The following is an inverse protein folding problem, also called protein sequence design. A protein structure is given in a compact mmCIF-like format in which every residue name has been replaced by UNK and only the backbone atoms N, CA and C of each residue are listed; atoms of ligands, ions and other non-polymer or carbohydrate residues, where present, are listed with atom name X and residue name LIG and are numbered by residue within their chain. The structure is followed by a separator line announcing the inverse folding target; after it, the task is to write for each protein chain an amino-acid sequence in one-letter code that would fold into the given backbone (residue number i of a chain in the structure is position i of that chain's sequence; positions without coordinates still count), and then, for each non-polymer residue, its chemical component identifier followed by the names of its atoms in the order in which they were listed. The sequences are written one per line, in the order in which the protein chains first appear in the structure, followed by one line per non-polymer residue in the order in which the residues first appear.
data_IF_530775627040
#
_entry.id   IF_530775627040
#
_cell.length_a   1.000
_cell.length_b   1.000
_cell.length_c   1.000
_cell.angle_alpha   90.00
_cell.angle_beta   90.00
_cell.angle_gamma   90.00
#
_symmetry.space_group_name_H-M   'P 1'
#
loop_
_entity.id
_entity.type
_entity.pdbx_description
1 polymer ?
#
# COMPACT_ATOMS: atom_id res chain seq x y z
N UNK A 1 -24.04 -19.63 4.18
CA UNK A 1 -23.59 -18.41 5.41
C UNK A 1 -23.29 -19.32 6.74
N UNK A 2 -21.80 -18.76 6.78
CA UNK A 2 -21.18 -19.67 7.73
C UNK A 2 -20.87 -18.18 9.12
N UNK A 3 -21.04 -18.38 10.29
CA UNK A 3 -20.74 -17.44 11.43
C UNK A 3 -19.83 -18.25 11.79
N UNK A 4 -18.69 -17.69 12.37
CA UNK A 4 -17.63 -17.88 13.19
C UNK A 4 -17.66 -16.68 14.55
N UNK A 5 -17.83 -17.44 16.09
CA UNK A 5 -18.19 -16.46 16.91
C UNK A 5 -16.62 -16.67 17.64
N UNK A 6 -16.01 -15.72 17.53
CA UNK A 6 -14.73 -15.62 18.77
C UNK A 6 -14.96 -15.00 19.85
N UNK A 7 -14.71 -15.03 20.80
CA UNK A 7 -15.03 -14.35 21.58
C UNK A 7 -15.43 -12.80 21.78
N UNK A 8 -15.12 -12.09 20.86
CA UNK A 8 -14.93 -10.48 20.97
C UNK A 8 -15.66 -10.50 19.15
N UNK A 9 -15.49 -10.93 18.44
CA UNK A 9 -15.55 -10.63 17.58
C UNK A 9 -17.04 -12.01 16.32
N UNK A 10 -17.46 -11.40 15.75
CA UNK A 10 -18.42 -12.74 15.03
C UNK A 10 -18.02 -12.33 13.58
N UNK A 11 -17.82 -13.20 12.54
CA UNK A 11 -17.11 -13.24 11.73
C UNK A 11 -18.21 -14.21 10.62
N UNK A 12 -18.59 -13.66 9.74
CA UNK A 12 -19.62 -14.34 8.74
C UNK A 12 -19.08 -14.31 7.33
N UNK A 13 -19.05 -15.31 7.49
CA UNK A 13 -18.30 -16.15 5.76
C UNK A 13 -19.69 -16.40 5.15
N UNK A 14 -19.62 -15.99 4.05
CA UNK A 14 -20.73 -15.90 2.76
C UNK A 14 -20.21 -15.80 1.33
N UNK A 15 -20.93 -16.54 0.42
CA UNK A 15 -20.47 -16.53 -0.74
C UNK A 15 -20.48 -14.94 -1.70
N UNK A 16 -18.85 -14.81 -1.86
CA UNK A 16 -18.70 -13.25 -2.10
C UNK A 16 -19.52 -12.96 -3.77
N UNK A 17 -19.82 -13.93 -4.48
CA UNK A 17 -20.77 -12.76 -5.63
C UNK A 17 -22.00 -12.96 -5.37
N UNK A 18 -22.49 -13.09 -4.22
CA UNK A 18 -23.65 -12.70 -3.78
C UNK A 18 -23.50 -11.75 -2.72
N UNK A 19 -22.73 -11.12 -2.15
CA UNK A 19 -22.42 -10.61 -0.64
C UNK A 19 -22.18 -9.28 -1.34
N UNK A 20 -21.08 -9.43 -2.82
CA UNK A 20 -20.23 -7.90 -2.59
C UNK A 20 -21.67 -7.05 -3.45
N UNK A 21 -22.46 -7.29 -4.10
CA UNK A 21 -23.51 -6.54 -4.37
C UNK A 21 -24.18 -6.10 -3.33
N UNK A 22 -24.32 -6.57 -2.43
CA UNK A 22 -25.29 -6.13 -1.09
C UNK A 22 -24.41 -5.22 -0.66
N UNK A 23 -23.36 -5.50 0.02
CA UNK A 23 -22.28 -4.46 0.21
C UNK A 23 -22.60 -3.37 -0.33
N UNK A 24 -22.47 -3.32 -1.44
CA UNK A 24 -22.04 -2.12 -2.27
C UNK A 24 -23.02 -1.02 -2.45
N UNK A 25 -24.18 -1.72 -2.57
CA UNK A 25 -25.13 -1.39 -1.99
C UNK A 25 -25.78 -0.67 -0.81
N UNK A 26 -25.25 -1.12 -0.48
CA UNK A 26 -25.47 -0.83 1.05
C UNK A 26 -25.09 0.10 1.91
N UNK A 27 -24.05 0.99 1.40
CA UNK A 27 -23.29 1.98 1.28
C UNK A 27 -23.74 3.48 2.31
N UNK A 28 -24.71 3.23 2.66
CA UNK A 28 -25.93 4.18 3.70
C UNK A 28 -25.53 3.76 5.25
N UNK A 29 -25.23 2.33 5.23
CA UNK A 29 -25.76 1.42 6.90
C UNK A 29 -24.33 0.92 6.89
N UNK A 30 -23.33 0.46 5.86
CA UNK A 30 -22.01 -0.13 6.33
C UNK A 30 -21.20 1.16 5.88
N UNK A 31 -20.16 0.96 6.58
CA UNK A 31 -19.42 1.97 6.42
C UNK A 31 -17.77 1.58 7.15
N UNK A 32 -16.41 1.44 6.27
CA UNK A 32 -15.32 1.09 6.35
C UNK A 32 -14.67 2.36 7.28
N UNK A 33 -15.18 3.23 7.58
CA UNK A 33 -14.47 3.91 8.12
C UNK A 33 -13.94 3.77 9.37
N UNK A 34 -15.15 3.00 10.88
CA UNK A 34 -14.82 2.28 11.58
C UNK A 34 -13.23 1.25 11.92
N UNK A 35 -13.30 0.61 10.90
CA UNK A 35 -12.12 -0.44 10.40
C UNK A 35 -10.38 0.70 10.03
N UNK A 36 -11.19 1.87 9.42
CA UNK A 36 -9.73 3.11 9.13
C UNK A 36 -9.15 3.26 10.56
N UNK A 37 -10.13 3.96 11.19
CA UNK A 37 -9.81 4.89 12.55
C UNK A 37 -9.89 3.77 13.58
N UNK A 38 -9.70 2.01 13.63
CA UNK A 38 -8.85 1.20 14.40
C UNK A 38 -7.71 0.93 14.16
N UNK A 39 -7.52 0.76 12.80
CA UNK A 39 -6.21 0.50 11.87
C UNK A 39 -5.08 1.60 12.55
N UNK A 40 -5.52 2.89 12.87
CA UNK A 40 -4.78 3.86 12.66
C UNK A 40 -4.60 4.09 13.90
N UNK A 41 -4.83 3.92 14.77
CA UNK A 41 -4.59 3.57 16.67
C UNK A 41 -3.66 2.32 16.97
N UNK A 42 -3.83 1.04 16.04
CA UNK A 42 -3.45 0.28 16.60
C UNK A 42 -2.34 -0.29 15.31
N UNK A 43 -2.07 0.12 14.67
CA UNK A 43 -0.99 -0.12 13.42
C UNK A 43 -0.04 1.14 13.17
N UNK A 44 -0.73 2.10 13.29
CA UNK A 44 0.11 3.38 13.21
C UNK A 44 0.44 4.10 14.29
N UNK A 45 0.04 4.01 15.56
CA UNK A 45 0.11 4.03 16.95
C UNK A 45 -0.40 5.67 16.80
N UNK A 46 -1.50 6.59 16.42
CA UNK A 46 -2.03 7.46 15.96
C UNK A 46 -2.10 8.25 16.90
N UNK A 47 -2.01 9.35 17.81
CA UNK A 47 -2.55 10.20 18.60
C UNK A 47 -3.89 10.06 18.85
N UNK A 48 -4.81 10.82 20.19
CA UNK A 48 -5.99 10.86 20.43
C UNK A 48 -6.54 11.92 19.42
N UNK A 49 -6.16 12.69 18.85
CA UNK A 49 -6.39 13.81 17.80
C UNK A 49 -6.20 13.08 16.42
N UNK A 50 -5.33 12.52 15.93
CA UNK A 50 -5.50 12.18 14.67
C UNK A 50 -6.43 10.87 14.52
N UNK A 51 -6.59 10.23 15.38
CA UNK A 51 -7.40 8.90 15.66
C UNK A 51 -8.71 9.85 15.47
N UNK A 52 -9.13 10.61 16.04
CA UNK A 52 -10.13 11.51 15.80
C UNK A 52 -10.72 11.93 14.33
N UNK A 53 -9.88 12.87 13.57
CA UNK A 53 -9.34 12.98 12.28
C UNK A 53 -9.77 11.77 11.39
N UNK A 54 -9.47 10.44 11.73
CA UNK A 54 -9.83 9.42 10.61
C UNK A 54 -11.21 9.21 10.79
N UNK A 55 -11.76 9.30 11.96
CA UNK A 55 -13.21 8.99 11.85
C UNK A 55 -14.25 10.23 11.32
N UNK A 56 -13.63 11.05 10.95
CA UNK A 56 -13.95 12.27 10.36
C UNK A 56 -14.33 12.82 8.71
N UNK A 57 -14.28 13.58 7.93
CA UNK A 57 -14.04 13.87 6.65
C UNK A 57 -12.63 13.52 6.02
N UNK A 58 -12.15 13.90 6.52
CA UNK A 58 -10.50 13.61 6.46
C UNK A 58 -10.01 12.57 5.81
N UNK A 59 -11.12 11.45 6.45
CA UNK A 59 -10.81 10.07 5.37
C UNK A 59 -11.30 9.83 4.52
N UNK A 60 -12.16 10.96 4.19
CA UNK A 60 -13.34 10.62 2.72
C UNK A 60 -12.32 11.22 1.93
N UNK A 61 -11.87 12.64 2.16
CA UNK A 61 -10.51 13.42 0.78
C UNK A 61 -9.89 13.05 0.60
N UNK A 62 -9.24 11.92 2.17
CA UNK A 62 -8.12 10.77 1.61
C UNK A 62 -8.37 9.86 0.60
N UNK A 63 -9.47 9.12 1.18
CA UNK A 63 -9.79 8.13 -0.11
C UNK A 63 -9.84 8.85 -1.53
N UNK A 64 -10.81 9.85 -1.60
CA UNK A 64 -10.78 10.35 -2.78
C UNK A 64 -9.61 10.93 -3.41
N UNK A 65 -8.76 11.62 -2.79
CA UNK A 65 -7.40 11.60 -3.32
C UNK A 65 -6.52 10.30 -4.10
N UNK A 66 -6.45 9.33 -3.32
CA UNK A 66 -6.21 8.19 -3.60
C UNK A 66 -6.28 7.71 -4.66
N UNK A 67 -7.80 7.64 -4.79
CA UNK A 67 -8.72 7.23 -6.01
C UNK A 67 -8.57 8.12 -7.17
N UNK A 68 -8.39 9.05 -7.36
CA UNK A 68 -7.96 9.91 -7.98
C UNK A 68 -6.64 9.99 -8.81
N UNK A 69 -5.84 9.75 -7.75
CA UNK A 69 -4.30 9.67 -8.39
C UNK A 69 -4.06 7.76 -8.70
N UNK A 70 -4.87 7.05 -8.51
CA UNK A 70 -4.63 5.63 -8.65
C UNK A 70 -5.71 5.26 -10.10
N UNK A 71 -6.29 6.08 -10.06
CA UNK A 71 -7.56 5.76 -11.27
C UNK A 71 -6.54 5.08 -12.53
N UNK A 72 -6.77 4.13 -13.41
CA UNK A 72 -6.26 4.09 -14.70
C UNK A 72 -6.47 5.47 -15.29
N UNK A 73 -5.26 5.80 -15.89
CA UNK A 73 -4.54 6.89 -17.35
C UNK A 73 -3.30 7.28 -17.19
N UNK A 74 -3.57 8.95 -17.52
CA UNK A 74 -2.13 8.76 -17.74
C UNK A 74 -1.28 9.54 -16.63
N UNK A 75 -1.67 9.73 -15.36
CA UNK A 75 -1.44 9.66 -14.47
C UNK A 75 -0.52 8.65 -13.52
N UNK A 76 -1.32 7.53 -13.68
CA UNK A 76 -0.44 6.38 -13.09
C UNK A 76 0.34 5.42 -13.98
N UNK A 77 0.00 5.89 -15.80
CA UNK A 77 0.75 5.08 -16.57
C UNK A 77 2.37 6.27 -16.41
N UNK A 78 2.35 7.44 -15.87
CA UNK A 78 3.17 7.87 -15.83
C UNK A 78 4.23 7.76 -14.68
N UNK A 79 3.82 7.78 -13.45
CA UNK A 79 3.77 6.65 -12.54
C UNK A 79 4.66 5.33 -12.65
N UNK A 80 3.77 4.19 -13.27
CA UNK A 80 4.45 3.50 -13.36
C UNK A 80 5.77 3.26 -14.09
N UNK A 81 5.78 4.67 -15.33
CA UNK A 81 6.72 4.72 -16.38
C UNK A 81 8.16 4.76 -15.24
N UNK A 82 7.83 5.73 -14.10
CA UNK A 82 8.83 6.34 -13.43
C UNK A 82 9.26 4.81 -12.76
N UNK A 83 8.48 4.16 -11.94
CA UNK A 83 8.50 2.58 -11.16
C UNK A 83 9.57 2.21 -12.14
N UNK A 84 9.05 1.54 -13.90
CA UNK A 84 9.56 0.54 -14.29
C UNK A 84 11.23 1.12 -14.67
N UNK A 85 11.18 2.12 -14.99
CA UNK A 85 12.76 2.94 -15.54
C UNK A 85 13.23 2.63 -14.15
N UNK A 86 13.10 3.26 -12.87
CA UNK A 86 13.95 2.59 -11.76
C UNK A 86 14.32 1.44 -11.92
N UNK A 87 13.34 0.54 -11.99
CA UNK A 87 13.75 -1.03 -11.44
C UNK A 87 14.38 -1.41 -12.95
N UNK A 88 14.50 -1.26 -13.92
CA UNK A 88 15.40 -1.37 -15.25
C UNK A 88 16.80 -1.40 -14.94
N UNK A 89 17.23 0.20 -14.18
CA UNK A 89 18.43 0.95 -14.22
C UNK A 89 19.14 -0.02 -13.13
N UNK A 90 18.30 -0.36 -11.61
CA UNK A 90 18.82 -1.07 -10.78
C UNK A 90 19.47 -2.48 -11.23
N UNK A 91 18.58 -3.44 -12.43
CA UNK A 91 18.38 -4.48 -13.02
C UNK A 91 19.66 -4.45 -14.30
N UNK A 92 19.81 -3.35 -14.85
CA UNK A 92 20.99 -3.17 -15.65
C UNK A 92 22.89 -2.80 -14.47
N UNK A 93 22.61 -2.05 -13.52
CA UNK A 93 23.52 -1.80 -12.49
C UNK A 93 23.93 -3.26 -12.02
N UNK A 94 23.17 -4.13 -11.64
CA UNK A 94 23.22 -5.54 -10.91
C UNK A 94 23.95 -6.58 -12.21
N UNK A 95 23.66 -6.20 -13.33
CA UNK A 95 24.24 -6.69 -14.55
C UNK A 95 25.54 -6.55 -14.47
N UNK A 96 25.64 -5.59 -14.58
CA UNK A 96 27.16 -4.78 -14.92
C UNK A 96 27.89 -4.93 -13.57
N UNK A 97 27.48 -4.93 -12.75
CA UNK A 97 27.96 -5.29 -11.50
C UNK A 97 28.62 -6.73 -10.76
N UNK A 98 27.22 -7.38 -11.16
CA UNK A 98 27.57 -9.09 -11.09
C UNK A 98 28.48 -9.87 -11.77
N UNK A 99 28.79 -8.98 -12.90
CA UNK A 99 29.82 -10.26 -13.85
C UNK A 99 29.12 -11.37 -14.60
N UNK A 100 29.59 -12.36 -15.45
CA UNK A 100 29.10 -13.51 -15.98
C UNK A 100 29.34 -14.50 -14.36
N UNK A 101 28.36 -14.97 -13.81
CA UNK A 101 27.76 -15.39 -12.71
C UNK A 101 28.28 -15.75 -11.44
N UNK A 102 27.66 -14.24 -11.08
CA UNK A 102 27.22 -13.79 -9.85
C UNK A 102 26.49 -14.25 -9.47
N UNK A 103 26.11 -14.78 -8.23
CA UNK A 103 25.05 -15.37 -7.75
C UNK A 103 24.45 -14.16 -6.31
N UNK A 104 22.68 -13.32 -6.87
CA UNK A 104 22.45 -12.80 -5.96
C UNK A 104 21.51 -13.62 -4.83
N UNK A 105 21.13 -12.96 -4.03
CA UNK A 105 20.61 -13.70 -3.11
C UNK A 105 19.08 -12.28 -3.73
N UNK A 106 18.13 -13.18 -4.42
CA UNK A 106 17.20 -12.83 -5.45
C UNK A 106 16.02 -11.64 -4.19
N UNK A 107 15.64 -12.45 -3.08
CA UNK A 107 14.90 -12.02 -2.36
C UNK A 107 15.29 -10.25 -1.59
N UNK A 108 16.81 -10.24 -1.45
CA UNK A 108 17.33 -9.25 -1.06
C UNK A 108 17.06 -8.07 -1.96
N UNK A 109 17.52 -8.40 -3.58
CA UNK A 109 17.42 -7.37 -4.36
C UNK A 109 15.72 -7.18 -4.64
N UNK A 110 14.80 -7.85 -4.75
CA UNK A 110 13.53 -7.99 -5.04
C UNK A 110 12.89 -6.94 -4.08
N UNK A 111 13.47 -6.82 -2.53
CA UNK A 111 12.94 -5.84 -1.55
C UNK A 111 13.74 -4.49 -1.91
N UNK A 112 14.85 -4.33 -2.56
CA UNK A 112 15.50 -3.13 -2.51
C UNK A 112 15.04 -2.48 -3.84
N UNK A 113 14.59 -3.34 -5.01
CA UNK A 113 14.05 -3.01 -6.26
C UNK A 113 12.48 -1.87 -6.03
N UNK A 114 11.74 -2.92 -5.26
CA UNK A 114 10.37 -2.28 -4.41
C UNK A 114 10.61 -1.04 -3.69
N UNK A 115 11.41 -1.37 -3.12
CA UNK A 115 11.51 0.26 -2.39
C UNK A 115 12.04 1.13 -3.05
N UNK A 116 13.08 0.82 -3.46
CA UNK A 116 13.65 2.04 -4.27
C UNK A 116 12.46 3.04 -5.30
N UNK A 117 12.06 1.75 -6.88
CA UNK A 117 11.15 2.13 -7.44
C UNK A 117 10.23 2.67 -6.79
N UNK A 118 8.80 2.27 -6.12
CA UNK A 118 8.08 2.73 -5.51
C UNK A 118 7.92 4.37 -4.81
N UNK A 119 9.22 4.44 -4.36
CA UNK A 119 9.29 5.81 -3.14
C UNK A 119 9.62 6.84 -4.60
N UNK A 120 10.62 6.14 -5.78
CA UNK A 120 10.57 7.30 -6.59
C UNK A 120 9.44 7.59 -7.22
N UNK A 121 8.58 6.63 -7.51
CA UNK A 121 7.81 7.02 -8.63
C UNK A 121 6.37 7.74 -7.88
N UNK A 122 6.89 7.68 -5.86
CA UNK A 122 5.55 8.54 -5.24
C UNK A 122 6.13 9.79 -5.01
N UNK A 123 7.44 9.95 -4.43
CA UNK A 123 8.12 11.23 -3.89
C UNK A 123 8.99 11.50 -4.75
N UNK A 124 9.47 10.98 -5.48
CA UNK A 124 10.38 11.67 -6.83
C UNK A 124 11.96 10.71 -6.03
N UNK A 125 13.05 11.56 -6.83
CA UNK A 125 14.44 11.06 -6.75
C UNK A 125 15.04 11.58 -5.23
N UNK A 126 14.30 12.31 -4.26
CA UNK A 126 14.67 12.74 -3.23
C UNK A 126 13.82 12.23 -1.97
N UNK A 127 14.44 10.71 -1.59
CA UNK A 127 13.48 10.36 -1.34
C UNK A 127 14.21 9.26 0.41
N UNK A 128 13.57 9.20 1.51
CA UNK A 128 14.60 8.88 2.61
C UNK A 128 15.19 8.06 2.32
N UNK A 129 14.52 6.50 1.51
CA UNK A 129 14.82 5.35 1.29
C UNK A 129 15.93 4.85 0.35
N UNK A 130 16.71 6.06 -0.16
CA UNK A 130 18.22 6.42 -0.65
C UNK A 130 18.98 6.18 0.39
N UNK A 131 19.07 6.72 1.81
CA UNK A 131 20.18 5.58 2.88
C UNK A 131 19.84 5.08 2.97
N UNK A 132 20.78 3.47 2.67
CA UNK A 132 20.66 2.05 2.53
C UNK A 132 20.24 1.67 4.31
N UNK A 133 20.62 2.65 5.56
CA UNK A 133 19.93 2.47 6.59
C UNK A 133 18.86 2.45 7.32
N UNK A 134 17.91 3.57 6.24
CA UNK A 134 16.55 4.05 6.09
C UNK A 134 15.99 3.01 5.74
N UNK A 135 16.29 1.96 4.70
CA UNK A 135 15.91 1.09 3.58
C UNK A 135 15.97 -0.06 4.68
N UNK A 136 17.34 -0.44 5.23
CA UNK A 136 17.12 -1.98 6.10
C UNK A 136 16.42 -2.04 7.08
N UNK A 137 16.19 -0.82 7.88
CA UNK A 137 15.18 -0.22 9.07
C UNK A 137 13.42 -0.57 8.42
N UNK A 138 13.42 -0.50 7.24
CA UNK A 138 11.92 -0.72 7.24
C UNK A 138 11.73 -1.98 6.81
N UNK A 139 12.49 -3.12 6.16
CA UNK A 139 12.49 -4.23 6.32
C UNK A 139 12.79 -5.20 7.87
#
# INVERSE_FOLDING_TARGET
MYTLSLVLVKIYVSNTERLTPIVQRSSKTLSFRPVIQTMSKIAGDASDETHALFGGELVDKFSQGMRTALLPGPRLDEQNLRMGTTALADLDDLAVKGGRGESVMLMEWVKHVVVQASSTGIFGEQHPFRDPKVEKAFW
#
